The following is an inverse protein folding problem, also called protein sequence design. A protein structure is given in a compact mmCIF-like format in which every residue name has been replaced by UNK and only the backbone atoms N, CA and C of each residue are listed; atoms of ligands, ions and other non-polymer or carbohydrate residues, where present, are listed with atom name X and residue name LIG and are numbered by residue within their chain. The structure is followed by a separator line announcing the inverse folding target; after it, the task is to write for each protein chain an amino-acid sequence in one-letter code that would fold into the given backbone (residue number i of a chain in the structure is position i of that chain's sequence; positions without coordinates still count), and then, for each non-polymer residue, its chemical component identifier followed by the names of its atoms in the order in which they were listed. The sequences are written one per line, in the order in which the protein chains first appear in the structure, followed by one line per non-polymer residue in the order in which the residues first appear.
data_IF_168503382701
#
_entry.id   IF_168503382701
#
_cell.length_a   1.000
_cell.length_b   1.000
_cell.length_c   1.000
_cell.angle_alpha   90.00
_cell.angle_beta   90.00
_cell.angle_gamma   90.00
#
_symmetry.space_group_name_H-M   'P 1'
#
loop_
_entity.id
_entity.type
_entity.pdbx_description
1 polymer ?
#
# COMPACT_ATOMS: atom_id res chain seq x y z
N UNK A 1 -24.71 -36.08 -28.66
CA UNK A 1 -24.98 -34.25 -28.71
C UNK A 1 -23.79 -33.44 -27.79
N UNK A 2 -23.08 -33.40 -28.57
CA UNK A 2 -22.28 -32.23 -27.54
C UNK A 2 -23.10 -30.89 -27.23
N UNK A 3 -23.55 -30.81 -26.23
CA UNK A 3 -23.52 -29.34 -25.60
C UNK A 3 -23.13 -28.16 -26.00
N UNK A 4 -23.23 -27.38 -26.16
CA UNK A 4 -22.47 -26.24 -26.94
C UNK A 4 -21.34 -25.79 -25.98
N UNK A 5 -20.49 -25.11 -26.02
CA UNK A 5 -19.45 -24.80 -24.64
C UNK A 5 -20.08 -23.45 -24.35
N UNK A 6 -19.64 -22.86 -23.20
CA UNK A 6 -20.19 -21.96 -22.99
C UNK A 6 -18.41 -20.76 -23.38
N UNK A 7 -19.03 -19.83 -23.71
CA UNK A 7 -17.73 -19.06 -24.85
C UNK A 7 -17.94 -18.16 -23.41
N UNK A 8 -16.16 -17.50 -23.32
CA UNK A 8 -16.03 -16.54 -22.09
C UNK A 8 -14.97 -15.77 -23.00
N UNK A 9 -14.73 -14.78 -23.26
CA UNK A 9 -13.89 -13.59 -23.34
C UNK A 9 -12.28 -13.89 -22.03
N UNK A 10 -11.29 -13.42 -22.59
CA UNK A 10 -10.29 -13.69 -22.10
C UNK A 10 -9.40 -12.50 -22.23
N UNK A 11 -9.59 -11.03 -21.67
CA UNK A 11 -9.01 -9.93 -21.91
C UNK A 11 -7.65 -9.98 -21.32
N UNK A 12 -6.31 -10.00 -21.85
CA UNK A 12 -5.09 -9.78 -21.40
C UNK A 12 -4.81 -8.38 -21.90
N UNK A 13 -4.39 -7.76 -19.80
CA UNK A 13 -3.58 -6.41 -20.41
C UNK A 13 -2.24 -6.46 -21.51
N UNK A 14 -2.11 -5.89 -22.18
CA UNK A 14 -0.83 -6.02 -23.31
C UNK A 14 -0.01 -5.63 -22.76
N UNK A 15 0.37 -4.99 -21.54
CA UNK A 15 1.61 -4.81 -20.41
C UNK A 15 2.16 -6.00 -19.43
N UNK A 16 1.01 -7.03 -19.64
CA UNK A 16 1.11 -8.15 -18.73
C UNK A 16 1.23 -9.10 -19.52
N UNK A 17 0.75 -9.07 -20.94
CA UNK A 17 1.32 -10.15 -21.98
C UNK A 17 2.46 -10.41 -22.28
N UNK A 18 3.30 -10.24 -21.78
CA UNK A 18 4.59 -10.02 -22.65
C UNK A 18 5.10 -11.32 -21.62
N UNK A 19 4.63 -11.31 -20.72
CA UNK A 19 5.15 -12.15 -19.70
C UNK A 19 4.07 -13.05 -19.19
N UNK A 20 3.04 -13.41 -19.62
CA UNK A 20 2.06 -14.42 -19.51
C UNK A 20 2.37 -15.80 -20.23
N UNK A 21 3.74 -16.57 -19.89
CA UNK A 21 4.03 -18.08 -19.64
C UNK A 21 2.85 -19.19 -20.15
N UNK A 22 2.19 -19.21 -18.61
CA UNK A 22 1.05 -20.09 -18.71
C UNK A 22 0.01 -20.15 -19.33
N UNK A 23 -0.15 -19.22 -20.63
CA UNK A 23 -1.57 -18.55 -21.28
C UNK A 23 -2.15 -20.42 -21.80
N UNK A 24 -1.13 -20.94 -22.31
CA UNK A 24 -1.71 -22.02 -22.89
C UNK A 24 -2.53 -23.45 -21.89
N UNK A 25 -1.63 -23.20 -21.21
CA UNK A 25 -1.67 -24.52 -19.91
C UNK A 25 -3.02 -23.73 -19.07
N UNK A 26 -3.76 -22.11 -18.86
CA UNK A 26 -4.37 -21.63 -18.58
C UNK A 26 -5.89 -21.83 -19.69
N UNK A 27 -5.62 -22.11 -20.62
CA UNK A 27 -6.65 -22.28 -22.20
C UNK A 27 -6.91 -23.51 -21.84
N UNK A 28 -6.05 -24.43 -21.59
CA UNK A 28 -5.86 -25.94 -21.24
C UNK A 28 -7.25 -26.15 -20.56
N UNK A 29 -6.76 -25.87 -19.60
CA UNK A 29 -7.80 -26.30 -17.97
C UNK A 29 -9.44 -25.57 -18.42
N UNK A 30 -8.84 -23.91 -18.68
CA UNK A 30 -10.27 -23.27 -19.39
C UNK A 30 -11.57 -24.40 -20.28
N UNK A 31 -10.96 -25.03 -20.86
CA UNK A 31 -11.54 -25.56 -21.84
C UNK A 31 -11.82 -27.10 -21.55
N UNK A 32 -10.74 -27.96 -21.10
CA UNK A 32 -10.96 -29.29 -20.82
C UNK A 32 -11.60 -29.91 -19.21
N UNK A 33 -11.19 -28.60 -18.30
CA UNK A 33 -12.01 -28.45 -16.95
C UNK A 33 -13.28 -27.97 -16.85
N UNK A 34 -13.19 -26.93 -17.36
CA UNK A 34 -14.74 -25.41 -17.17
C UNK A 34 -15.69 -25.89 -18.59
N UNK A 35 -15.55 -26.54 -19.62
CA UNK A 35 -16.16 -26.44 -20.91
C UNK A 35 -16.69 -25.10 -21.68
N UNK A 36 -15.47 -24.92 -21.28
CA UNK A 36 -15.31 -23.00 -22.00
C UNK A 36 -14.85 -23.06 -23.36
N UNK A 37 -15.42 -22.40 -24.35
CA UNK A 37 -14.58 -21.74 -25.44
C UNK A 37 -14.42 -20.26 -25.56
N UNK A 38 -12.75 -20.46 -25.19
CA UNK A 38 -11.91 -18.68 -24.68
C UNK A 38 -11.97 -18.33 -25.89
N UNK A 39 -12.37 -16.76 -26.15
CA UNK A 39 -11.93 -16.22 -26.92
C UNK A 39 -10.42 -15.29 -26.54
N UNK A 40 -9.54 -15.22 -26.93
CA UNK A 40 -8.35 -14.34 -26.24
C UNK A 40 -8.41 -13.02 -26.81
N UNK A 41 -8.25 -12.07 -26.14
CA UNK A 41 -8.03 -10.55 -26.71
C UNK A 41 -7.08 -9.64 -25.97
N UNK A 42 -6.46 -8.90 -26.32
CA UNK A 42 -5.33 -8.06 -25.89
C UNK A 42 -5.94 -6.79 -25.80
N UNK A 43 -6.04 -6.14 -24.65
CA UNK A 43 -6.33 -4.62 -24.20
C UNK A 43 -4.58 -3.91 -24.76
N UNK A 44 -5.06 -2.66 -25.34
CA UNK A 44 -4.09 -1.58 -25.11
C UNK A 44 -3.64 -0.46 -24.25
N UNK A 45 -5.33 -0.47 -23.38
CA UNK A 45 -5.51 0.73 -22.48
C UNK A 45 -6.91 0.47 -21.60
N UNK A 46 -7.02 0.86 -20.79
CA UNK A 46 -8.36 0.88 -19.96
C UNK A 46 -9.27 1.15 -20.75
N UNK A 47 -9.24 2.20 -21.70
CA UNK A 47 -10.59 2.06 -22.67
C UNK A 47 -10.78 1.13 -23.53
N UNK A 48 -9.78 0.42 -23.89
CA UNK A 48 -9.68 -0.77 -24.91
C UNK A 48 -10.93 -1.89 -24.17
N UNK A 49 -10.59 -1.83 -23.19
CA UNK A 49 -11.40 -2.95 -22.24
C UNK A 49 -12.73 -2.80 -22.64
N UNK A 50 -13.00 -1.62 -22.26
CA UNK A 50 -14.45 -1.78 -22.75
C UNK A 50 -14.72 -1.99 -23.74
N UNK A 51 -14.27 -1.16 -25.15
CA UNK A 51 -14.37 -1.49 -26.37
C UNK A 51 -14.81 -2.69 -26.91
N UNK A 52 -13.53 -3.65 -26.32
CA UNK A 52 -13.63 -4.99 -26.53
C UNK A 52 -14.55 -6.02 -25.56
N UNK A 53 -15.34 -5.34 -24.69
CA UNK A 53 -16.37 -5.98 -23.74
C UNK A 53 -17.62 -5.81 -24.85
N UNK A 54 -17.71 -4.54 -25.11
CA UNK A 54 -18.54 -4.12 -26.05
C UNK A 54 -18.88 -4.92 -27.23
N UNK A 55 -17.70 -4.77 -27.73
CA UNK A 55 -18.30 -5.48 -29.64
C UNK A 55 -18.40 -7.15 -28.74
N UNK A 56 -17.37 -7.59 -27.84
CA UNK A 56 -17.41 -8.74 -27.87
C UNK A 56 -18.52 -10.06 -26.87
N UNK A 57 -18.99 -8.88 -25.94
CA UNK A 57 -19.62 -9.16 -24.52
C UNK A 57 -20.91 -9.90 -25.12
N UNK A 58 -22.06 -9.95 -25.88
CA UNK A 58 -23.32 -10.15 -26.40
C UNK A 58 -23.74 -11.53 -25.99
N UNK A 59 -22.65 -12.32 -26.85
CA UNK A 59 -23.08 -13.79 -26.52
C UNK A 59 -21.62 -14.59 -25.33
N UNK A 60 -21.37 -13.77 -24.38
CA UNK A 60 -20.29 -14.40 -23.87
C UNK A 60 -21.35 -14.33 -22.50
N UNK A 61 -21.03 -15.72 -21.78
CA UNK A 61 -21.38 -15.93 -20.56
C UNK A 61 -20.34 -15.82 -18.81
N UNK A 62 -19.11 -14.99 -19.49
CA UNK A 62 -18.42 -14.93 -18.51
C UNK A 62 -17.05 -14.00 -19.24
N UNK A 63 -16.20 -12.78 -18.73
CA UNK A 63 -15.80 -12.13 -18.81
C UNK A 63 -14.04 -12.60 -18.23
N UNK A 64 -13.04 -12.99 -18.38
CA UNK A 64 -12.11 -13.05 -18.11
C UNK A 64 -11.15 -12.41 -18.08
N UNK A 65 -10.60 -11.99 -16.79
CA UNK A 65 -9.90 -10.46 -17.06
C UNK A 65 -8.41 -10.84 -16.32
N UNK A 66 -7.41 -10.82 -17.36
CA UNK A 66 -5.89 -11.26 -16.89
C UNK A 66 -5.03 -10.28 -17.35
N UNK A 67 -4.51 -9.82 -15.54
CA UNK A 67 -4.15 -8.33 -15.03
C UNK A 67 -4.41 -8.32 -13.47
N UNK A 68 -3.66 -7.07 -13.43
CA UNK A 68 -4.05 -6.10 -11.97
C UNK A 68 -4.83 -5.73 -11.77
N UNK A 69 -5.19 -4.98 -10.85
CA UNK A 69 -6.35 -4.27 -10.32
C UNK A 69 -7.09 -3.24 -11.23
N UNK A 70 -6.30 -2.75 -11.63
CA UNK A 70 -6.33 -1.61 -12.38
C UNK A 70 -7.14 -2.40 -13.84
N UNK A 71 -6.61 -3.60 -13.89
CA UNK A 71 -7.22 -4.22 -15.16
C UNK A 71 -8.54 -4.54 -15.06
N UNK A 72 -8.96 -4.83 -13.46
CA UNK A 72 -10.13 -5.62 -12.93
C UNK A 72 -11.41 -4.55 -13.19
N UNK A 73 -10.76 -3.09 -12.34
CA UNK A 73 -11.49 -1.97 -12.83
C UNK A 73 -11.96 -1.23 -13.65
N UNK A 74 -10.92 -1.42 -14.69
CA UNK A 74 -11.22 -1.00 -15.97
C UNK A 74 -12.58 -2.10 -16.67
N UNK A 75 -12.74 -3.36 -16.37
CA UNK A 75 -13.61 -3.58 -16.66
C UNK A 75 -15.06 -3.75 -15.90
N UNK A 76 -15.49 -3.44 -14.90
CA UNK A 76 -16.44 -3.82 -13.97
C UNK A 76 -17.30 -3.03 -14.57
N UNK A 77 -17.44 -1.61 -14.71
CA UNK A 77 -18.60 -1.06 -15.04
C UNK A 77 -19.38 -1.98 -16.33
N UNK A 78 -18.49 -2.19 -17.47
CA UNK A 78 -19.04 -3.03 -18.68
C UNK A 78 -19.17 -4.63 -18.38
N UNK A 79 -18.24 -5.07 -17.66
CA UNK A 79 -19.24 -6.66 -17.43
C UNK A 79 -20.42 -6.73 -16.49
N UNK A 80 -20.66 -5.41 -15.24
CA UNK A 80 -21.57 -5.56 -14.30
C UNK A 80 -23.17 -5.18 -15.15
N UNK A 81 -22.91 -4.10 -15.89
CA UNK A 81 -23.77 -3.93 -17.02
C UNK A 81 -24.76 -4.59 -18.10
N UNK A 82 -23.72 -5.44 -18.55
CA UNK A 82 -23.80 -6.72 -19.29
C UNK A 82 -24.64 -7.88 -18.54
N UNK A 83 -24.40 -7.68 -17.09
CA UNK A 83 -25.10 -9.20 -16.49
C UNK A 83 -23.91 -10.72 -16.64
N UNK A 84 -22.31 -10.07 -17.19
CA UNK A 84 -21.23 -11.48 -17.39
C UNK A 84 -21.17 -11.58 -15.91
N UNK A 85 -20.24 -13.22 -16.21
CA UNK A 85 -19.75 -13.46 -14.48
C UNK A 85 -18.13 -13.04 -14.95
N UNK A 86 -17.63 -12.90 -13.82
CA UNK A 86 -16.30 -12.22 -13.73
C UNK A 86 -15.22 -13.33 -13.34
N UNK A 87 -14.18 -13.72 -14.18
CA UNK A 87 -13.69 -14.32 -13.85
C UNK A 87 -12.18 -13.49 -13.54
N UNK A 88 -11.40 -13.80 -12.78
CA UNK A 88 -9.75 -12.90 -12.23
C UNK A 88 -8.54 -13.90 -12.61
N UNK A 89 -7.85 -13.73 -13.34
CA UNK A 89 -6.60 -13.80 -13.26
C UNK A 89 -5.60 -13.00 -12.86
N UNK A 90 -4.97 -13.35 -11.96
CA UNK A 90 -3.78 -12.29 -10.86
C UNK A 90 -3.02 -12.12 -11.51
N UNK A 91 -2.80 -11.38 -12.73
CA UNK A 91 -1.56 -11.16 -13.44
C UNK A 91 -0.51 -9.62 -12.55
N UNK A 92 -1.30 -9.06 -11.70
CA UNK A 92 -0.47 -8.04 -11.26
C UNK A 92 0.24 -8.39 -10.05
N UNK A 93 1.24 -7.42 -9.16
CA UNK A 93 1.49 -7.27 -7.92
C UNK A 93 0.56 -7.02 -6.49
N UNK A 94 0.13 -6.26 -6.65
CA UNK A 94 -1.23 -6.79 -5.49
C UNK A 94 -2.18 -7.33 -5.37
N UNK A 95 -3.24 -7.89 -6.43
CA UNK A 95 -4.63 -8.18 -6.67
C UNK A 95 -5.09 -8.78 -5.37
N UNK A 96 -5.47 -7.69 -5.05
CA UNK A 96 -6.09 -7.10 -3.85
C UNK A 96 -7.34 -8.08 -3.98
N UNK A 97 -8.17 -7.94 -5.18
CA UNK A 97 -9.43 -8.44 -5.48
C UNK A 97 -9.28 -9.97 -5.30
N UNK A 98 -8.37 -10.89 -5.91
CA UNK A 98 -7.81 -11.91 -5.74
C UNK A 98 -7.81 -12.43 -4.65
N UNK A 99 -6.77 -11.72 -3.49
CA UNK A 99 -6.90 -12.30 -2.07
C UNK A 99 -7.95 -12.13 -1.49
N UNK A 100 -8.52 -10.88 -1.66
CA UNK A 100 -10.35 -10.98 -0.82
C UNK A 100 -10.75 -12.08 -0.90
N UNK A 101 -10.94 -12.39 -2.23
CA UNK A 101 -11.41 -13.88 -3.09
C UNK A 101 -10.88 -14.71 -2.37
N UNK A 102 -9.91 -15.08 -2.13
CA UNK A 102 -8.98 -16.09 -2.09
C UNK A 102 -8.67 -16.74 -3.34
N UNK A 103 -8.30 -16.46 -4.59
CA UNK A 103 -8.01 -16.71 -5.90
C UNK A 103 -6.71 -16.93 -5.70
N UNK A 104 -6.03 -18.17 -5.72
CA UNK A 104 -4.96 -18.40 -5.98
C UNK A 104 -4.01 -17.01 -6.70
N UNK A 105 -2.68 -17.35 -6.41
CA UNK A 105 -1.69 -16.70 -7.35
C UNK A 105 -1.20 -16.99 -8.63
N UNK A 106 -0.99 -18.40 -8.57
CA UNK A 106 -0.53 -18.70 -9.31
C UNK A 106 -1.49 -19.23 -10.72
N UNK A 107 -1.20 -18.45 -11.99
CA UNK A 107 -2.68 -18.31 -13.02
C UNK A 107 -3.15 -19.77 -13.38
N UNK A 108 -2.45 -20.95 -13.34
CA UNK A 108 -2.74 -22.17 -13.62
C UNK A 108 -4.34 -22.38 -12.69
N UNK A 109 -4.09 -22.33 -11.24
CA UNK A 109 -5.05 -22.69 -10.18
C UNK A 109 -5.74 -21.76 -10.21
N UNK A 110 -5.41 -20.49 -11.04
CA UNK A 110 -6.41 -19.63 -11.00
C UNK A 110 -7.56 -19.95 -11.79
N UNK A 111 -7.06 -20.34 -13.05
CA UNK A 111 -7.92 -20.86 -14.29
C UNK A 111 -9.07 -22.16 -13.91
N UNK A 112 -7.74 -23.04 -12.72
CA UNK A 112 -9.27 -23.66 -11.94
C UNK A 112 -9.86 -23.65 -11.71
N UNK A 113 -9.99 -22.39 -10.86
CA UNK A 113 -10.60 -21.54 -9.50
C UNK A 113 -12.44 -21.22 -10.97
N UNK A 114 -11.63 -20.42 -11.67
CA UNK A 114 -12.10 -20.14 -12.86
C UNK A 114 -13.04 -21.57 -13.53
N UNK A 115 -12.51 -22.45 -14.11
CA UNK A 115 -13.13 -24.15 -14.44
C UNK A 115 -14.36 -24.60 -13.41
N UNK A 116 -14.20 -24.53 -12.60
CA UNK A 116 -14.53 -25.52 -11.49
C UNK A 116 -14.53 -25.00 -10.25
N UNK A 117 -14.43 -23.65 -9.92
CA UNK A 117 -15.26 -22.78 -8.91
C UNK A 117 -16.73 -22.67 -8.68
N UNK A 118 -17.48 -21.91 -7.73
CA UNK A 118 -18.58 -21.48 -7.26
C UNK A 118 -18.99 -19.95 -7.81
N UNK A 119 -19.67 -19.80 -8.15
CA UNK A 119 -20.34 -18.72 -8.66
C UNK A 119 -20.71 -17.92 -7.15
N UNK A 120 -20.19 -16.65 -6.96
CA UNK A 120 -20.69 -16.11 -5.73
C UNK A 120 -21.02 -15.14 -6.24
N UNK A 121 -21.60 -14.08 -5.55
CA UNK A 121 -21.78 -12.48 -5.69
C UNK A 121 -21.36 -11.81 -4.57
N UNK A 122 -20.54 -10.62 -5.04
CA UNK A 122 -20.07 -9.21 -4.35
C UNK A 122 -20.91 -8.01 -4.59
N UNK A 123 -20.71 -7.34 -3.48
CA UNK A 123 -20.46 -6.00 -3.49
C UNK A 123 -20.04 -5.48 -4.43
N UNK A 124 -20.21 -4.18 -5.10
CA UNK A 124 -19.96 -3.03 -5.84
C UNK A 124 -20.05 -1.84 -5.06
N UNK A 125 -18.79 -1.04 -4.71
CA UNK A 125 -19.41 0.50 -4.14
C UNK A 125 -19.48 1.55 -5.45
N UNK A 126 -19.96 2.33 -5.01
CA UNK A 126 -20.37 3.48 -6.66
C UNK A 126 -20.06 5.18 -6.26
N UNK A 127 -19.20 5.81 -6.70
CA UNK A 127 -19.45 7.18 -6.29
C UNK A 127 -19.71 7.48 -7.61
N UNK A 128 -20.40 8.41 -7.85
CA UNK A 128 -20.61 9.77 -8.82
C UNK A 128 -21.01 8.76 -10.36
N UNK A 129 -21.52 7.68 -9.83
CA UNK A 129 -22.11 7.26 -10.96
C UNK A 129 -20.27 5.27 -11.47
N UNK A 130 -19.82 5.76 -10.71
CA UNK A 130 -18.10 4.92 -11.01
C UNK A 130 -18.26 3.96 -10.06
N UNK A 131 -18.07 2.40 -10.36
CA UNK A 131 -18.06 1.43 -9.78
C UNK A 131 -16.62 0.95 -9.07
N UNK A 132 -15.94 0.96 -8.26
CA UNK A 132 -15.14 -0.16 -7.62
C UNK A 132 -14.85 -1.02 -6.80
N UNK A 133 -13.87 -1.75 -6.66
CA UNK A 133 -14.10 -3.10 -5.56
C UNK A 133 -13.90 -2.84 -4.33
N UNK A 134 -12.78 -1.61 -4.28
CA UNK A 134 -11.82 -2.14 -2.88
C UNK A 134 -12.47 -0.50 -2.08
N UNK A 135 -11.86 0.05 -2.68
CA UNK A 135 -11.64 1.52 -1.88
C UNK A 135 -11.52 2.84 -2.56
N UNK A 136 -12.53 4.21 -2.31
CA UNK A 136 -12.13 5.15 -2.96
C UNK A 136 -12.20 6.40 -1.67
N UNK A 137 -10.96 7.07 -2.61
CA UNK A 137 -10.08 7.87 -1.14
C UNK A 137 -10.54 9.41 -2.19
N UNK A 138 -10.09 10.49 -1.06
CA UNK A 138 -10.23 11.59 -1.02
C UNK A 138 -9.38 11.71 -0.35
N UNK A 139 -8.37 12.90 -0.65
CA UNK A 139 -6.97 13.58 -0.27
C UNK A 139 -5.55 13.56 -0.49
N UNK A 140 -4.93 13.23 -0.05
CA UNK A 140 -3.51 12.46 0.52
C UNK A 140 -3.42 11.15 -0.66
N UNK A 141 -3.82 9.89 -0.82
CA UNK A 141 -3.95 8.96 -1.86
C UNK A 141 -5.15 9.65 -3.02
N UNK A 142 -5.64 10.06 -3.14
CA UNK A 142 -6.34 10.80 -4.77
C UNK A 142 -4.62 11.30 -5.22
N UNK A 143 -3.98 12.23 -4.63
CA UNK A 143 -3.13 13.25 -4.91
C UNK A 143 -1.78 12.48 -5.01
N UNK A 144 -1.70 11.23 -4.71
CA UNK A 144 -0.81 10.61 -4.90
C UNK A 144 -0.70 9.55 -6.77
N UNK A 145 -1.90 8.98 -6.63
CA UNK A 145 -2.86 8.76 -7.82
C UNK A 145 -1.75 9.33 -9.51
N UNK A 146 -2.35 10.58 -8.88
CA UNK A 146 -2.26 11.69 -9.97
C UNK A 146 -0.20 11.90 -10.36
N UNK A 147 0.28 11.58 -9.43
CA UNK A 147 1.87 11.97 -9.58
C UNK A 147 2.57 10.93 -9.96
N UNK A 148 2.06 9.81 -9.71
CA UNK A 148 2.39 8.29 -10.35
C UNK A 148 2.71 8.08 -12.00
N UNK A 149 3.58 8.96 -12.82
CA UNK A 149 4.24 8.63 -13.89
C UNK A 149 5.34 7.58 -13.95
N UNK A 150 4.95 6.35 -14.75
CA UNK A 150 5.05 5.11 -14.74
C UNK A 150 6.20 4.66 -14.95
N UNK A 151 7.51 6.00 -15.44
CA UNK A 151 8.99 6.04 -15.57
C UNK A 151 9.38 6.69 -14.44
N UNK A 152 8.72 6.87 -12.72
CA UNK A 152 9.57 7.23 -11.89
C UNK A 152 9.34 5.87 -10.81
N UNK A 153 7.87 4.73 -11.24
CA UNK A 153 7.84 3.50 -10.63
C UNK A 153 9.37 2.91 -10.88
N UNK A 154 10.20 2.97 -11.75
CA UNK A 154 11.33 1.71 -12.61
C UNK A 154 12.54 2.52 -11.77
N UNK A 155 12.45 3.36 -11.71
CA UNK A 155 13.86 4.48 -11.26
C UNK A 155 14.37 4.71 -9.92
N UNK A 156 13.03 4.20 -9.01
CA UNK A 156 13.77 4.67 -7.60
C UNK A 156 12.65 4.03 -6.32
N UNK A 157 13.09 2.60 -6.12
CA UNK A 157 12.61 1.62 -4.92
C UNK A 157 12.00 2.16 -3.56
N UNK A 158 11.86 1.25 -3.02
CA UNK A 158 11.39 1.84 -1.44
C UNK A 158 11.87 2.90 -0.73
N UNK A 159 12.77 3.20 -0.98
CA UNK A 159 13.35 4.88 -0.79
C UNK A 159 12.42 5.81 -0.86
N UNK A 160 11.31 5.50 -1.92
CA UNK A 160 10.12 6.46 -2.11
C UNK A 160 9.57 6.69 -0.52
N UNK A 161 9.35 6.00 0.54
CA UNK A 161 8.22 5.74 1.09
C UNK A 161 8.10 7.19 2.30
N UNK A 162 9.32 7.57 3.00
CA UNK A 162 9.75 8.54 4.12
C UNK A 162 9.15 9.86 3.47
N UNK A 163 9.87 9.93 2.81
CA UNK A 163 10.28 11.12 1.67
C UNK A 163 9.13 11.67 1.51
N UNK A 164 8.48 10.57 -0.04
CA UNK A 164 6.90 10.97 -0.40
C UNK A 164 6.14 10.82 0.98
N UNK A 165 5.99 10.18 1.66
CA UNK A 165 4.99 10.28 2.70
C UNK A 165 5.29 11.80 3.05
N UNK A 166 6.31 12.05 3.66
CA UNK A 166 6.31 13.88 3.90
C UNK A 166 6.03 14.47 2.88
N UNK A 167 6.66 15.00 1.53
CA UNK A 167 5.71 15.03 0.93
C UNK A 167 4.17 15.49 0.33
N UNK A 168 4.12 14.08 0.63
CA UNK A 168 2.52 13.91 0.32
C UNK A 168 1.50 14.66 1.23
N UNK A 169 2.32 14.55 2.17
CA UNK A 169 1.92 15.21 3.92
C UNK A 169 2.16 16.35 3.72
N UNK A 170 2.86 17.28 3.37
CA UNK A 170 3.45 18.33 2.99
C UNK A 170 2.81 19.40 1.97
N UNK A 171 2.49 18.45 0.85
CA UNK A 171 1.25 19.07 -0.15
C UNK A 171 -0.38 18.96 0.39
N UNK A 172 -0.24 17.74 1.17
CA UNK A 172 -1.81 17.02 0.94
C UNK A 172 -2.55 18.15 2.56
N UNK A 173 -2.72 19.27 2.05
CA UNK A 173 -3.13 20.31 2.90
C UNK A 173 -4.82 19.65 3.60
N UNK A 174 -4.46 19.79 4.72
CA UNK A 174 -6.29 19.54 5.36
C UNK A 174 -6.97 20.38 4.26
N UNK A 175 -8.52 19.61 4.56
CA UNK A 175 -9.35 20.11 3.65
C UNK A 175 -10.59 19.89 5.16
N UNK A 176 -11.22 20.61 5.39
CA UNK A 176 -12.74 20.52 6.05
C UNK A 176 -13.97 19.69 4.86
N UNK A 177 -14.48 19.04 5.76
CA UNK A 177 -15.19 17.84 4.97
C UNK A 177 -16.72 17.55 5.60
N UNK A 178 -17.34 17.36 5.04
CA UNK A 178 -19.00 17.48 5.98
C UNK A 178 -19.23 15.81 5.21
N UNK A 179 -19.62 15.45 6.11
CA UNK A 179 -19.77 13.70 5.76
C UNK A 179 -21.30 13.28 6.78
N UNK A 180 -22.67 13.04 5.48
CA UNK A 180 -23.76 12.70 6.02
C UNK A 180 -23.79 11.53 5.21
N UNK A 181 -24.57 10.26 6.44
CA UNK A 181 -24.98 9.14 5.83
C UNK A 181 -26.54 8.84 5.88
N UNK A 182 -26.66 7.60 5.26
CA UNK A 182 -28.04 7.72 5.16
C UNK A 182 -29.51 7.16 6.00
N UNK A 183 -29.25 7.81 7.12
CA UNK A 183 -29.48 7.59 8.50
C UNK A 183 -29.83 9.09 9.25
N UNK A 184 -29.29 10.26 8.26
CA UNK A 184 -29.24 11.46 8.40
C UNK A 184 -28.02 11.97 9.54
N UNK A 185 -27.29 11.07 9.84
CA UNK A 185 -26.22 11.45 10.73
C UNK A 185 -25.24 12.24 9.73
N UNK A 186 -24.47 13.76 10.58
CA UNK A 186 -23.71 14.27 10.09
C UNK A 186 -22.77 14.81 10.98
N UNK A 187 -21.09 14.24 10.63
CA UNK A 187 -20.11 14.79 10.80
C UNK A 187 -19.10 16.08 10.00
N UNK A 188 -18.97 17.26 10.58
CA UNK A 188 -17.81 17.91 10.15
C UNK A 188 -16.39 17.76 10.43
N UNK A 189 -15.55 17.11 9.65
CA UNK A 189 -14.28 16.71 10.14
C UNK A 189 -12.92 17.95 9.02
N UNK A 190 -12.60 17.89 9.80
CA UNK A 190 -11.28 18.23 8.89
C UNK A 190 -10.01 17.37 8.62
N UNK A 191 -10.03 16.88 7.28
CA UNK A 191 -9.17 16.11 7.33
C UNK A 191 -7.71 15.72 6.10
N UNK A 192 -7.09 15.40 6.22
CA UNK A 192 -5.59 14.44 4.96
C UNK A 192 -6.31 13.60 4.52
N UNK A 193 -7.15 12.67 5.02
CA UNK A 193 -7.54 11.92 3.84
C UNK A 193 -9.12 11.22 4.26
N UNK A 194 -9.67 11.26 3.41
CA UNK A 194 -10.76 10.18 3.58
C UNK A 194 -11.19 8.94 2.73
N UNK A 195 -11.54 7.87 3.57
CA UNK A 195 -11.13 6.76 3.16
C UNK A 195 -12.69 6.15 3.07
N UNK A 196 -13.42 5.38 1.51
CA UNK A 196 -14.73 4.48 1.58
C UNK A 196 -14.06 3.70 1.13
N UNK A 197 -14.71 2.41 1.91
CA UNK A 197 -13.85 1.03 1.41
C UNK A 197 -15.22 -0.06 0.89
N UNK A 198 -15.15 -0.66 0.52
CA UNK A 198 -16.41 -1.69 -0.09
C UNK A 198 -15.16 -3.02 0.06
N UNK A 199 -15.16 -3.84 1.22
CA UNK A 199 -15.15 -4.89 1.47
C UNK A 199 -13.32 -4.90 2.77
N UNK A 200 -12.41 -6.18 2.05
CA UNK A 200 -11.52 -6.40 3.09
C UNK A 200 -10.16 -5.41 3.20
N UNK A 201 -9.50 -5.95 2.15
CA UNK A 201 -7.93 -5.36 1.73
C UNK A 201 -8.01 -3.65 0.42
N UNK A 202 -7.21 -2.86 0.79
CA UNK A 202 -6.87 -1.89 0.03
C UNK A 202 -5.51 -1.98 0.03
N UNK A 203 -4.87 -2.01 -1.09
CA UNK A 203 -3.28 -0.92 -1.47
C UNK A 203 -2.50 -2.28 -0.65
N UNK A 204 -2.32 -3.44 -1.29
CA UNK A 204 -1.78 -4.26 -0.97
C UNK A 204 -1.72 -4.99 0.67
N UNK A 205 -3.14 -5.41 0.91
CA UNK A 205 -3.13 -6.24 1.90
C UNK A 205 -3.53 -5.41 3.30
N UNK A 206 -4.11 -3.94 3.22
CA UNK A 206 -4.53 -3.07 4.25
C UNK A 206 -5.90 -3.35 4.56
N UNK A 207 -6.65 -3.65 5.93
CA UNK A 207 -7.71 -3.07 6.30
C UNK A 207 -7.99 -2.51 6.32
N UNK A 208 -9.85 -1.91 5.83
CA UNK A 208 -10.76 -0.59 6.08
C UNK A 208 -11.18 -1.09 7.87
N UNK A 209 -12.20 -2.59 7.58
CA UNK A 209 -12.42 -2.96 9.10
C UNK A 209 -12.00 -3.99 9.50
N UNK A 210 -11.78 -4.50 10.52
CA UNK A 210 -11.36 -5.80 10.87
C UNK A 210 -12.68 -6.95 10.16
N UNK A 211 -13.97 -6.41 10.22
CA UNK A 211 -15.51 -7.23 10.27
C UNK A 211 -15.56 -7.16 8.67
N UNK A 212 -15.42 -5.93 8.07
CA UNK A 212 -15.82 -5.58 6.63
C UNK A 212 -15.71 -7.28 5.64
N UNK A 213 -17.03 -7.33 5.06
CA UNK A 213 -16.46 -8.35 3.89
C UNK A 213 -16.83 -7.65 2.37
N UNK A 214 -16.10 -8.20 1.41
CA UNK A 214 -16.99 -7.78 0.43
C UNK A 214 -18.40 -8.22 -0.36
N UNK A 215 -19.36 -8.83 0.80
CA UNK A 215 -20.21 -9.28 0.74
C UNK A 215 -21.60 -8.95 1.97
N UNK A 216 -21.14 -7.85 2.75
CA UNK A 216 -21.94 -7.71 3.74
C UNK A 216 -22.95 -6.42 3.74
N UNK A 217 -23.18 -5.55 2.60
CA UNK A 217 -23.93 -5.25 1.94
C UNK A 217 -23.77 -3.87 2.46
N UNK A 218 -22.47 -3.45 3.06
CA UNK A 218 -21.95 -1.79 3.23
C UNK A 218 -20.63 -0.84 3.01
N UNK A 219 -20.55 -0.07 3.11
CA UNK A 219 -19.75 0.51 3.00
C UNK A 219 -18.69 0.72 4.46
N UNK A 220 -17.74 1.10 4.31
CA UNK A 220 -16.89 1.20 5.64
C UNK A 220 -16.38 2.79 4.99
N UNK A 221 -16.28 3.43 6.22
CA UNK A 221 -15.83 5.01 5.74
C UNK A 221 -14.55 5.36 7.27
N UNK A 222 -13.52 5.30 6.84
CA UNK A 222 -12.45 6.05 7.27
C UNK A 222 -12.14 7.64 7.24
N UNK A 223 -12.12 8.45 7.91
CA UNK A 223 -11.19 9.68 7.89
C UNK A 223 -10.51 10.05 8.45
N UNK A 224 -8.80 10.56 8.71
CA UNK A 224 -7.85 10.87 8.80
C UNK A 224 -7.91 12.24 9.41
N UNK A 225 -7.42 12.61 10.41
CA UNK A 225 -7.66 14.33 11.11
C UNK A 225 -6.26 14.25 10.36
N UNK A 226 -5.53 15.84 10.51
CA UNK A 226 -4.10 15.97 10.36
C UNK A 226 -3.60 15.77 11.70
N UNK A 227 -2.62 14.73 11.59
CA UNK A 227 -1.45 14.11 12.39
C UNK A 227 0.09 14.91 12.17
N UNK A 228 0.97 14.74 13.28
CA UNK A 228 2.35 14.61 12.65
C UNK A 228 2.51 13.30 11.53
N UNK A 229 3.35 13.74 10.82
CA UNK A 229 4.09 12.65 10.17
C UNK A 229 4.54 11.31 10.99
N UNK A 230 5.17 11.48 12.29
CA UNK A 230 5.47 11.04 13.12
C UNK A 230 4.12 9.69 13.51
N UNK A 231 3.03 10.62 13.92
CA UNK A 231 1.93 9.62 14.38
C UNK A 231 1.43 9.08 13.63
N UNK A 232 1.61 9.45 12.10
CA UNK A 232 0.78 8.75 11.08
C UNK A 232 2.29 7.21 10.73
N UNK A 233 3.39 7.58 10.93
CA UNK A 233 4.16 6.45 10.87
C UNK A 233 4.00 5.76 11.95
N UNK A 234 4.19 6.00 13.32
CA UNK A 234 3.60 4.96 14.07
C UNK A 234 2.35 4.02 13.92
N UNK A 235 1.36 5.18 13.66
CA UNK A 235 0.23 4.48 13.61
C UNK A 235 -0.08 3.41 12.62
N UNK A 236 0.63 3.47 11.30
CA UNK A 236 0.59 2.96 10.33
C UNK A 236 0.47 0.88 10.44
N UNK A 237 1.10 0.64 11.27
CA UNK A 237 0.85 -1.43 11.50
C UNK A 237 -0.51 -1.38 11.84
N UNK A 238 -1.27 -0.01 12.68
CA UNK A 238 -2.03 -0.09 13.33
C UNK A 238 -3.51 -0.12 12.26
N UNK A 239 -2.75 0.89 11.26
CA UNK A 239 -3.75 1.23 10.11
C UNK A 239 -3.95 -0.09 9.08
N UNK A 240 -2.34 -0.71 9.23
CA UNK A 240 -2.46 -1.83 8.33
C UNK A 240 -3.25 -3.30 8.51
N UNK A 241 -3.50 -3.35 10.16
CA UNK A 241 -3.60 -4.28 10.64
C UNK A 241 -5.24 -4.25 11.11
N UNK A 242 -5.87 -2.92 10.19
CA UNK A 242 -7.33 -2.85 10.60
C UNK A 242 -8.10 -2.49 12.03
N UNK A 243 -7.05 -1.74 12.94
CA UNK A 243 -7.15 -2.05 13.99
C UNK A 243 -7.24 -0.25 14.40
N UNK A 244 -8.08 0.41 13.50
CA UNK A 244 -8.05 1.85 13.73
C UNK A 244 -9.51 2.69 14.60
N UNK A 245 -10.09 1.05 15.22
CA UNK A 245 -10.85 1.20 16.49
C UNK A 245 -9.63 1.93 17.92
N UNK A 246 -8.64 2.08 17.87
CA UNK A 246 -7.46 2.15 19.14
C UNK A 246 -6.80 3.77 18.41
N UNK A 247 -7.19 4.54 17.15
CA UNK A 247 -7.07 5.92 16.73
C UNK A 247 -7.54 6.88 17.46
N UNK A 248 -7.95 7.51 18.15
CA UNK A 248 -8.58 8.58 19.18
C UNK A 248 -8.93 9.58 18.16
N UNK A 249 -8.39 9.83 16.85
CA UNK A 249 -8.69 10.88 16.01
C UNK A 249 -9.09 10.58 14.88
N UNK A 250 -9.90 9.27 14.66
CA UNK A 250 -10.49 9.10 13.16
C UNK A 250 -12.04 9.22 13.43
N UNK A 251 -12.96 9.66 12.61
CA UNK A 251 -14.39 9.82 12.18
C UNK A 251 -14.18 7.90 11.65
N UNK A 252 -15.11 6.93 11.84
CA UNK A 252 -15.45 5.80 11.42
C UNK A 252 -16.92 5.52 11.27
N UNK A 253 -17.66 5.48 10.04
CA UNK A 253 -18.84 5.16 9.88
C UNK A 253 -19.15 4.08 9.13
N UNK A 254 -19.88 3.48 8.90
CA UNK A 254 -20.58 2.00 8.50
C UNK A 254 -22.13 1.94 7.81
N UNK A 255 -22.28 2.18 6.29
CA UNK A 255 -23.29 2.61 6.24
C UNK A 255 -23.63 2.33 4.82
N UNK A 256 -24.89 2.27 3.93
CA UNK A 256 -24.89 1.94 2.93
C UNK A 256 -25.02 2.94 1.88
N UNK A 257 -24.81 4.24 1.90
CA UNK A 257 -24.37 5.46 1.59
C UNK A 257 -23.88 6.58 2.09
N UNK A 258 -22.88 7.35 1.39
CA UNK A 258 -22.48 8.67 2.45
C UNK A 258 -22.49 9.94 1.07
N UNK A 259 -22.64 10.71 1.61
CA UNK A 259 -22.42 11.52 0.91
C UNK A 259 -21.48 12.69 1.34
N UNK A 260 -20.20 13.18 0.70
CA UNK A 260 -19.24 13.60 0.94
C UNK A 260 -19.21 15.12 0.41
N UNK A 261 -19.25 16.18 0.67
CA UNK A 261 -18.77 17.08 0.73
C UNK A 261 -17.18 17.73 0.81
N UNK A 262 -16.60 18.22 0.33
CA UNK A 262 -15.45 19.49 0.52
C UNK A 262 -15.29 21.12 0.51
N UNK A 263 -14.50 21.21 1.14
CA UNK A 263 -13.83 22.50 1.08
C UNK A 263 -12.05 23.00 1.14
N UNK A 264 -11.52 23.21 0.04
CA UNK A 264 -12.02 22.97 -1.57
C UNK A 264 -12.21 21.77 -2.22
N UNK A 265 -12.77 21.46 -3.24
CA UNK A 265 -13.50 20.63 -3.87
C UNK A 265 -12.29 19.65 -4.37
N UNK A 266 -11.99 18.41 -3.93
CA UNK A 266 -11.25 17.48 -3.97
C UNK A 266 -11.60 16.54 -4.63
N UNK A 267 -10.44 16.12 -5.27
CA UNK A 267 -10.59 14.54 -6.15
C UNK A 267 -10.79 13.54 -5.85
N UNK A 268 -11.50 12.58 -6.01
CA UNK A 268 -11.62 10.93 -5.71
C UNK A 268 -11.10 10.09 -6.55
N UNK A 269 -10.47 8.87 -5.90
CA UNK A 269 -9.66 8.19 -6.46
C UNK A 269 -10.30 6.86 -6.16
N UNK A 270 -11.00 6.02 -7.40
CA UNK A 270 -11.04 4.74 -7.22
C UNK A 270 -10.50 3.96 -7.49
N UNK A 271 -9.91 2.71 -6.39
CA UNK A 271 -8.94 1.24 -6.74
C UNK A 271 -7.48 2.02 -7.40
N UNK A 272 -7.36 3.32 -6.85
CA UNK A 272 -5.53 4.37 -7.71
C UNK A 272 -5.96 4.81 -8.08
N UNK A 273 -7.24 4.83 -9.51
CA UNK A 273 -7.16 5.91 -10.47
C UNK A 273 -7.90 7.26 -9.61
N UNK A 274 -8.05 8.56 -10.51
CA UNK A 274 -8.77 9.51 -9.74
C UNK A 274 -9.45 9.42 -11.61
N UNK A 275 -11.15 9.68 -10.81
CA UNK A 275 -12.48 9.37 -11.50
C UNK A 275 -13.52 9.83 -11.37
N UNK A 276 -13.67 10.78 -9.92
CA UNK A 276 -14.48 12.00 -10.04
C UNK A 276 -13.72 12.89 -8.89
N UNK A 277 -15.00 13.98 -8.72
CA UNK A 277 -14.56 14.96 -7.50
C UNK A 277 -15.54 14.89 -6.42
N UNK A 278 -15.44 15.92 -5.57
CA UNK A 278 -16.63 16.26 -4.69
C UNK A 278 -17.08 17.32 -4.80
N UNK A 279 -18.76 17.86 -4.77
CA UNK A 279 -19.30 16.96 -3.49
C UNK A 279 -19.44 15.49 -4.50
N UNK A 280 -19.27 14.07 -3.76
CA UNK A 280 -19.47 12.76 -3.89
C UNK A 280 -20.52 11.82 -3.30
N UNK A 281 -21.28 10.94 -3.73
CA UNK A 281 -22.27 10.19 -3.13
C UNK A 281 -21.67 9.15 -3.65
N UNK A 282 -21.66 7.97 -2.33
CA UNK A 282 -20.68 6.80 -2.47
C UNK A 282 -22.15 6.13 -1.85
N UNK A 283 -22.29 4.81 -2.40
CA UNK A 283 -23.37 3.82 -2.07
C UNK A 283 -22.87 2.55 -2.10
N UNK A 284 -23.32 1.58 -1.57
CA UNK A 284 -22.89 -0.17 -1.93
C UNK A 284 -24.14 -0.24 -3.11
N UNK A 285 -23.88 -1.43 -4.16
CA UNK A 285 -24.87 -1.95 -4.83
C UNK A 285 -24.42 -3.29 -4.47
N UNK A 286 -25.60 -3.87 -3.07
CA UNK A 286 -25.30 -5.54 -2.54
C UNK A 286 -25.76 -6.14 -4.03
N UNK A 287 -24.89 -7.43 -3.58
CA UNK A 287 -24.69 -8.60 -4.81
C UNK A 287 -24.40 -7.97 -6.08
N UNK A 288 -23.98 -7.25 -6.53
CA UNK A 288 -23.68 -6.46 -8.21
C UNK A 288 -23.00 -7.75 -8.77
N UNK A 289 -22.19 -8.38 -8.46
CA UNK A 289 -21.26 -8.44 -9.52
C UNK A 289 -21.36 -10.18 -9.50
N UNK A 290 -21.61 -11.20 -10.03
CA UNK A 290 -21.40 -12.48 -10.19
C UNK A 290 -19.83 -12.68 -10.43
N UNK A 291 -19.27 -13.49 -9.68
CA UNK A 291 -17.37 -13.60 -9.20
C UNK A 291 -17.29 -15.46 -9.73
N UNK A 292 -16.18 -16.25 -10.28
CA UNK A 292 -16.18 -16.92 -10.00
C UNK A 292 -14.79 -16.94 -8.41
N UNK A 293 -15.18 -17.88 -7.36
CA UNK A 293 -14.43 -17.99 -6.35
C UNK A 293 -14.10 -19.34 -6.06
N UNK A 294 -12.87 -19.51 -5.23
CA UNK A 294 -12.70 -21.21 -5.01
C UNK A 294 -13.81 -21.93 -4.27
N UNK A 295 -14.06 -23.21 -4.36
CA UNK A 295 -15.25 -24.09 -3.70
C UNK A 295 -15.50 -23.71 -2.65
N UNK A 296 -14.31 -23.69 -1.76
CA UNK A 296 -14.31 -23.90 -0.13
C UNK A 296 -14.18 -22.16 -0.19
N UNK A 297 -14.53 -21.44 -0.59
CA UNK A 297 -14.67 -19.92 -0.08
C UNK A 297 -15.99 -20.17 0.17
N UNK A 298 -15.67 -19.21 1.90
CA UNK A 298 -16.54 -19.42 2.77
C UNK A 298 -17.21 -17.71 2.53
N UNK A 299 -18.44 -17.27 2.13
CA UNK A 299 -18.91 -16.08 2.14
C UNK A 299 -19.30 -15.33 3.86
N UNK A 300 -18.54 -14.29 4.35
CA UNK A 300 -18.73 -13.54 5.19
C UNK A 300 -17.50 -14.05 6.38
N UNK A 301 -16.94 -15.30 6.12
CA UNK A 301 -15.32 -15.86 7.32
C UNK A 301 -14.56 -15.17 7.04
N UNK A 302 -14.92 -14.46 8.48
CA UNK A 302 -13.37 -13.91 8.77
C UNK A 302 -12.34 -14.90 8.54
N UNK A 303 -11.33 -13.98 7.98
CA UNK A 303 -10.42 -15.20 7.53
C UNK A 303 -9.51 -14.96 9.28
N UNK A 304 -9.15 -16.27 9.74
CA UNK A 304 -9.12 -16.43 11.03
C UNK A 304 -7.75 -15.90 11.49
N UNK A 305 -7.62 -15.00 12.34
CA UNK A 305 -6.26 -14.26 12.55
C UNK A 305 -5.28 -14.82 12.96
N UNK A 306 -4.88 -16.58 13.28
CA UNK A 306 -4.20 -17.59 13.39
C UNK A 306 -3.33 -17.77 11.99
N UNK A 307 -3.89 -17.63 10.52
CA UNK A 307 -3.64 -17.76 9.41
C UNK A 307 -2.78 -16.79 8.91
N UNK A 308 -3.05 -15.42 9.83
CA UNK A 308 -2.13 -14.38 8.84
C UNK A 308 -0.97 -14.22 10.12
N UNK A 309 -1.01 -15.18 11.45
CA UNK A 309 -0.27 -14.83 12.71
C UNK A 309 1.47 -15.64 12.21
N UNK A 310 1.45 -16.45 11.05
CA UNK A 310 2.83 -16.75 10.43
C UNK A 310 3.37 -15.92 9.52
N UNK A 311 2.76 -15.16 9.09
CA UNK A 311 2.68 -13.81 7.89
C UNK A 311 2.25 -12.73 8.30
N UNK A 312 2.07 -12.05 9.41
CA UNK A 312 2.57 -10.76 10.07
C UNK A 312 3.35 -10.62 11.21
N UNK A 313 4.42 -9.76 10.68
CA UNK A 313 6.06 -9.54 11.69
C UNK A 313 5.56 -8.48 12.47
N UNK A 314 5.62 -9.20 13.24
CA UNK A 314 5.39 -8.90 14.83
C UNK A 314 5.78 -7.46 14.86
N UNK A 315 4.77 -6.67 15.15
CA UNK A 315 4.94 -5.06 15.37
C UNK A 315 5.94 -4.60 16.04
N UNK A 316 6.70 -5.37 17.60
CA UNK A 316 7.86 -5.32 18.14
C UNK A 316 8.91 -5.67 17.00
N UNK A 317 8.95 -6.35 16.28
CA UNK A 317 10.08 -6.75 15.01
C UNK A 317 9.97 -5.62 13.70
N UNK A 318 8.48 -5.45 13.82
CA UNK A 318 8.72 -4.26 12.82
C UNK A 318 9.39 -2.93 13.54
N UNK A 319 9.08 -2.40 13.89
CA UNK A 319 9.81 -1.39 15.16
C UNK A 319 11.02 -1.55 15.30
N UNK A 320 11.36 -2.38 15.72
CA UNK A 320 13.29 -2.91 15.83
C UNK A 320 13.81 -2.68 14.52
N UNK A 321 13.04 -3.40 13.90
CA UNK A 321 13.76 -2.97 12.45
C UNK A 321 14.08 -1.84 11.25
N UNK A 322 12.69 -0.99 12.09
CA UNK A 322 12.75 0.70 11.21
C UNK A 322 14.40 1.55 11.90
N UNK A 323 14.44 0.58 13.32
CA UNK A 323 15.20 1.78 13.90
C UNK A 323 16.61 1.29 13.66
N UNK A 324 16.96 -0.40 12.74
CA UNK A 324 17.82 -0.82 12.37
C UNK A 324 18.16 -0.43 11.19
N UNK A 325 17.24 0.04 10.20
CA UNK A 325 17.47 0.53 8.68
C UNK A 325 17.79 2.06 8.70
N UNK A 326 17.26 2.91 9.83
CA UNK A 326 17.63 4.19 10.05
C UNK A 326 19.21 4.68 10.63
N UNK A 327 19.58 3.29 11.47
CA UNK A 327 21.28 3.41 12.43
C UNK A 327 21.68 2.63 11.18
N UNK A 328 21.38 1.75 10.15
CA UNK A 328 22.44 1.81 8.95
C UNK A 328 22.71 2.74 8.03
N UNK A 329 21.54 3.33 7.60
CA UNK A 329 21.65 4.85 6.57
C UNK A 329 22.56 5.98 7.55
N UNK A 330 22.35 5.87 8.40
CA UNK A 330 23.46 6.61 9.49
C UNK A 330 24.90 6.61 9.64
N UNK A 331 25.19 5.19 9.57
CA UNK A 331 25.98 5.19 9.77
C UNK A 331 27.20 4.59 8.27
N UNK A 332 26.52 4.31 7.32
CA UNK A 332 26.88 4.96 5.63
C UNK A 332 27.05 6.46 5.57
N UNK A 333 26.02 7.18 5.53
CA UNK A 333 26.12 8.85 5.43
C UNK A 333 27.22 8.87 6.59
N UNK A 334 27.25 8.62 7.64
CA UNK A 334 28.91 9.27 8.06
C UNK A 334 30.49 8.53 7.39
N UNK A 335 30.05 7.43 6.90
CA UNK A 335 31.29 6.91 6.10
C UNK A 335 31.44 7.81 4.96
N UNK A 336 30.67 8.01 4.12
CA UNK A 336 30.46 8.87 3.06
C UNK A 336 31.02 10.32 3.52
N UNK A 337 30.84 11.33 4.46
CA UNK A 337 31.40 12.24 5.06
C UNK A 337 32.76 12.00 5.18
N UNK A 338 33.39 10.90 5.49
CA UNK A 338 34.72 10.86 6.36
C UNK A 338 35.34 10.40 5.21
N UNK A 339 35.22 9.63 4.06
CA UNK A 339 36.12 9.63 2.63
C UNK A 339 35.79 11.14 1.82
N UNK A 340 34.48 11.83 1.97
CA UNK A 340 34.41 12.89 1.10
C UNK A 340 35.23 14.37 1.21
N UNK A 341 35.57 14.17 3.07
CA UNK A 341 36.19 15.91 3.28
C UNK A 341 37.50 15.46 4.01
N UNK A 342 38.70 15.76 3.25
CA UNK A 342 40.22 16.13 3.41
C UNK A 342 40.69 17.24 4.06
N UNK A 343 39.30 18.29 4.61
CA UNK A 343 39.79 19.24 4.91
C UNK A 343 38.97 20.06 6.09
N UNK A 344 38.33 18.55 6.49
CA UNK A 344 37.68 19.05 8.15
C UNK A 344 38.18 17.72 9.38
N UNK A 345 39.26 17.61 9.51
CA UNK A 345 39.87 16.43 10.23
C UNK A 345 38.94 16.76 12.10
N UNK A 346 38.45 17.66 12.13
CA UNK A 346 37.31 17.57 13.14
C UNK A 346 36.18 16.84 13.19
N UNK A 347 35.24 17.24 11.68
CA UNK A 347 34.01 16.40 11.65
C UNK A 347 34.19 15.07 11.41
N UNK A 348 35.20 14.55 10.77
CA UNK A 348 35.78 13.62 10.04
C UNK A 348 36.47 12.62 11.67
N UNK A 349 36.35 13.45 12.38
CA UNK A 349 36.89 12.38 13.47
C UNK A 349 35.84 12.05 14.73
N UNK A 350 34.68 13.18 14.91
CA UNK A 350 33.81 13.24 14.92
C UNK A 350 33.11 11.94 14.78
N UNK A 351 32.97 12.23 13.44
CA UNK A 351 31.58 11.33 12.65
C UNK A 351 32.24 9.36 12.93
N UNK A 352 33.88 9.41 12.86
CA UNK A 352 34.54 8.41 13.44
C UNK A 352 34.08 7.43 14.72
N UNK A 353 33.75 8.17 15.61
CA UNK A 353 33.85 7.96 17.04
C UNK A 353 32.54 7.58 17.16
N UNK A 354 30.77 8.25 16.30
CA UNK A 354 30.01 8.19 16.29
C UNK A 354 29.61 7.20 16.17
N UNK A 355 30.36 6.62 14.65
CA UNK A 355 29.96 5.32 13.60
C UNK A 355 30.65 4.13 14.97
N UNK A 356 31.74 4.25 15.39
CA UNK A 356 32.27 3.19 16.61
C UNK A 356 31.82 2.60 17.74
N UNK A 357 30.28 3.79 18.17
CA UNK A 357 29.88 3.69 19.05
C UNK A 357 28.36 3.25 18.77
N UNK A 358 28.16 3.04 17.39
CA UNK A 358 26.82 2.07 17.17
C UNK A 358 26.42 1.53 16.02
N UNK A 359 27.68 0.57 15.45
CA UNK A 359 27.96 -0.29 14.84
C UNK A 359 27.87 -1.94 16.18
N UNK A 360 28.31 -1.83 17.37
CA UNK A 360 27.92 -2.72 18.38
C UNK A 360 26.69 -2.63 18.91
N UNK A 361 25.35 -1.62 18.84
CA UNK A 361 24.08 -1.36 18.95
C UNK A 361 23.33 -2.03 17.85
N UNK A 362 24.00 -1.69 16.64
CA UNK A 362 22.92 -2.45 15.47
C UNK A 362 23.82 -3.91 15.09
N UNK A 363 24.22 -4.65 15.58
CA UNK A 363 25.14 -5.88 15.52
C UNK A 363 23.84 -6.43 16.81
N UNK A 364 23.38 -5.70 17.85
CA UNK A 364 22.65 -6.38 19.26
C UNK A 364 21.37 -5.92 18.45
N UNK A 365 20.81 -5.45 18.06
CA UNK A 365 19.64 -4.74 17.42
C UNK A 365 19.14 -6.41 16.41
N UNK A 366 19.76 -6.08 15.75
CA UNK A 366 19.99 -7.29 14.77
C UNK A 366 19.29 -8.65 15.16
N UNK A 367 20.86 -9.15 15.89
CA UNK A 367 20.32 -9.99 17.22
C UNK A 367 19.43 -9.99 17.66
N UNK A 368 18.58 -9.39 18.20
CA UNK A 368 17.53 -9.18 18.83
C UNK A 368 16.01 -9.34 17.93
N UNK A 369 16.46 -8.74 16.27
CA UNK A 369 15.54 -9.10 15.68
C UNK A 369 15.26 -10.75 15.33
N UNK A 370 16.20 -11.65 14.95
CA UNK A 370 16.36 -12.95 14.76
C UNK A 370 15.74 -13.61 15.68
N UNK A 371 16.25 -13.12 17.31
CA UNK A 371 15.79 -13.62 18.34
C UNK A 371 14.09 -13.41 18.45
N UNK A 372 13.48 -12.62 18.01
CA UNK A 372 11.89 -12.62 17.61
C UNK A 372 11.52 -13.29 16.91
N UNK A 373 12.81 -14.19 15.74
CA UNK A 373 12.03 -15.01 14.61
C UNK A 373 12.30 -14.60 13.42
N UNK A 374 12.81 -13.37 13.56
CA UNK A 374 12.65 -12.45 11.68
C UNK A 374 13.92 -12.05 11.30
N UNK A 375 14.18 -11.54 10.19
CA UNK A 375 15.31 -11.74 9.11
C UNK A 375 15.47 -10.04 9.58
N UNK A 376 16.55 -9.43 10.16
CA UNK A 376 16.72 -7.80 10.06
C UNK A 376 16.93 -7.43 8.66
N UNK A 377 16.33 -6.30 8.15
CA UNK A 377 16.24 -5.65 6.26
C UNK A 377 17.55 -5.36 6.61
N UNK A 378 17.65 -5.40 5.37
CA UNK A 378 19.00 -5.00 4.46
C UNK A 378 18.98 -4.15 3.24
N UNK A 379 19.60 -2.39 3.60
CA UNK A 379 19.20 -1.41 2.99
C UNK A 379 19.45 -2.16 1.23
N UNK A 380 18.60 -2.24 0.50
CA UNK A 380 18.58 -2.27 -1.32
C UNK A 380 20.13 -1.79 -1.73
N UNK A 381 20.82 -3.15 -2.10
CA UNK A 381 22.09 -2.50 -2.92
C UNK A 381 22.20 -1.66 -4.47
N UNK A 382 21.19 -2.03 -5.00
CA UNK A 382 21.29 -1.41 -5.63
C UNK A 382 20.69 -0.14 -6.28
N UNK A 383 20.01 0.35 -5.03
CA UNK A 383 19.13 1.40 -4.76
C UNK A 383 20.25 2.14 -4.06
N UNK A 384 20.84 1.58 -3.32
CA UNK A 384 21.97 2.74 -2.77
C UNK A 384 22.65 3.15 -3.87
N UNK A 385 23.52 2.26 -4.60
CA UNK A 385 24.56 2.90 -6.14
C UNK A 385 23.49 4.26 -6.49
N UNK A 386 22.56 4.14 -6.89
CA UNK A 386 21.83 5.69 -7.39
C UNK A 386 21.50 5.96 -6.77
N UNK A 387 21.20 6.49 -5.33
CA UNK A 387 21.16 7.60 -4.32
C UNK A 387 22.74 8.17 -4.58
N UNK A 388 23.72 7.56 -4.22
CA UNK A 388 25.32 7.50 -4.21
C UNK A 388 26.01 8.84 -5.33
N UNK A 389 24.99 8.07 -7.02
CA UNK A 389 25.67 8.67 -8.11
C UNK A 389 24.41 10.41 -8.05
N UNK A 390 23.09 10.24 -7.21
CA UNK A 390 22.41 11.15 -7.71
C UNK A 390 22.58 12.41 -6.74
N UNK A 391 23.04 12.08 -5.54
CA UNK A 391 23.54 12.95 -4.66
C UNK A 391 25.36 13.15 -4.75
N UNK A 392 25.80 12.79 -5.59
CA UNK A 392 27.47 13.08 -6.06
C UNK A 392 26.61 14.45 -7.30
N UNK A 393 25.97 14.20 -7.80
CA UNK A 393 25.30 15.48 -9.19
C UNK A 393 24.64 16.17 -8.28
N UNK A 394 23.76 16.60 -7.08
CA UNK A 394 23.52 17.04 -6.50
C UNK A 394 24.22 18.21 -5.50
N UNK A 395 24.77 17.62 -4.58
CA UNK A 395 26.12 18.49 -4.04
C UNK A 395 26.64 19.15 -4.97
N UNK A 396 27.29 18.97 -6.18
CA UNK A 396 27.43 19.61 -6.87
C UNK A 396 26.88 21.06 -7.40
N UNK A 397 25.35 20.88 -7.83
CA UNK A 397 24.97 21.36 -7.77
C UNK A 397 24.14 22.56 -7.07
N UNK A 398 23.78 21.87 -6.14
CA UNK A 398 22.86 23.38 -4.84
C UNK A 398 24.12 23.88 -3.94
N UNK A 399 24.93 23.83 -3.68
CA UNK A 399 26.09 24.02 -2.53
C UNK A 399 26.01 23.21 -1.75
N UNK A 400 25.26 22.76 -1.59
CA UNK A 400 24.79 21.45 0.25
C UNK A 400 25.76 21.02 0.66
N UNK A 401 26.83 21.69 1.80
CA UNK A 401 27.99 20.77 2.48
C UNK A 401 26.77 19.65 2.71
N UNK A 402 27.64 18.38 2.83
CA UNK A 402 27.49 17.63 2.82
C UNK A 402 26.76 16.64 4.33
N UNK A 403 27.89 17.57 4.91
CA UNK A 403 27.03 18.09 6.37
C UNK A 403 25.73 18.05 6.43
N UNK A 404 25.22 18.58 5.98
CA UNK A 404 23.41 18.83 6.12
C UNK A 404 23.05 17.40 6.19
N UNK A 405 23.40 16.72 5.04
CA UNK A 405 22.67 15.67 5.31
C UNK A 405 22.90 14.29 6.18
N UNK A 406 24.26 14.27 6.60
CA UNK A 406 24.45 13.68 8.35
C UNK A 406 23.68 14.39 9.11
N UNK A 407 23.53 15.72 9.41
CA UNK A 407 22.56 16.25 9.96
C UNK A 407 21.36 15.66 10.30
N UNK A 408 20.79 15.63 9.07
CA UNK A 408 19.48 14.94 9.05
C UNK A 408 19.45 13.76 9.08
N UNK A 409 20.13 13.20 8.86
CA UNK A 409 19.87 11.51 9.16
C UNK A 409 19.93 11.29 10.73
N UNK A 410 21.00 12.15 11.46
CA UNK A 410 20.94 12.07 12.68
C UNK A 410 19.54 12.47 13.57
N UNK A 411 19.16 13.45 12.95
CA UNK A 411 17.54 13.81 13.00
C UNK A 411 16.92 12.98 13.22
N UNK A 412 16.52 12.51 11.97
CA UNK A 412 15.47 11.35 11.54
C UNK A 412 15.95 9.85 12.52
N UNK A 413 17.03 9.70 12.94
CA UNK A 413 17.46 8.34 13.97
C UNK A 413 17.08 9.13 15.70
N UNK A 414 17.23 10.25 15.56
CA UNK A 414 16.83 11.07 17.30
C UNK A 414 14.79 10.90 17.25
N UNK A 415 13.94 11.07 16.26
CA UNK A 415 13.01 11.01 16.26
C UNK A 415 12.51 10.15 16.05
N UNK A 416 13.14 8.74 15.01
CA UNK A 416 12.30 7.56 15.14
C UNK A 416 12.49 6.70 16.66
N UNK A 417 13.35 6.77 17.20
CA UNK A 417 13.97 5.91 18.42
C UNK A 417 12.73 6.58 19.61
N UNK A 418 12.78 8.31 19.56
CA UNK A 418 11.59 8.76 20.33
C UNK A 418 10.26 8.22 19.63
N UNK A 419 10.38 7.99 18.81
CA UNK A 419 8.91 7.10 18.04
C UNK A 419 8.51 6.33 18.73
N UNK A 420 9.30 5.17 18.90
CA UNK A 420 9.79 3.96 19.21
C UNK A 420 9.23 4.17 20.53
N UNK A 421 10.48 4.42 21.37
CA UNK A 421 10.14 5.10 22.96
C UNK A 421 8.77 5.14 23.51
N UNK A 422 7.87 6.44 22.61
CA UNK A 422 6.57 6.97 23.24
C UNK A 422 5.85 5.92 22.55
N UNK A 423 5.55 4.80 21.49
CA UNK A 423 4.13 4.10 20.67
C UNK A 423 4.49 3.02 21.58
N UNK A 424 5.17 2.49 21.88
CA UNK A 424 5.66 1.10 22.29
C UNK A 424 4.86 0.94 24.06
N UNK A 425 3.85 0.50 24.52
CA UNK A 425 3.81 0.06 25.96
C UNK A 425 5.42 -0.88 26.10
N UNK A 426 5.83 -0.12 26.35
CA UNK A 426 7.33 -0.84 27.02
C UNK A 426 7.52 -1.31 27.84
N UNK A 427 6.40 -1.93 27.94
CA UNK A 427 6.93 -3.60 29.14
C UNK A 427 6.87 -4.71 28.34
N UNK A 428 6.47 -5.16 27.43
CA UNK A 428 6.76 -6.25 26.54
C UNK A 428 8.27 -6.23 25.69
N UNK A 429 9.00 -5.46 25.25
CA UNK A 429 10.25 -5.46 24.83
C UNK A 429 11.28 -6.00 25.34
N UNK A 430 11.88 -7.37 25.19
CA UNK A 430 13.51 -7.51 25.78
C UNK A 430 14.29 -6.14 26.79
N UNK A 431 14.32 -6.66 27.57
CA UNK A 431 15.29 -5.43 28.92
C UNK A 431 16.38 -4.98 28.14
N UNK A 432 17.23 -5.60 27.35
CA UNK A 432 18.30 -5.47 26.50
C UNK A 432 17.98 -4.12 25.58
N UNK A 433 17.05 -4.83 24.64
CA UNK A 433 16.76 -3.90 23.26
C UNK A 433 15.86 -2.30 24.25
N UNK A 434 15.33 -2.44 25.01
CA UNK A 434 15.32 -0.78 25.39
C UNK A 434 16.23 -0.65 26.03
N UNK A 435 17.83 -0.93 26.78
CA UNK A 435 18.51 -0.16 27.21
C UNK A 435 19.36 -0.16 26.06
N UNK A 436 19.61 -0.82 24.63
CA UNK A 436 20.31 -0.50 23.44
C UNK A 436 19.36 0.78 23.07
N UNK A 437 18.34 1.35 22.91
CA UNK A 437 18.00 2.00 22.35
C UNK A 437 17.67 3.14 22.82
N UNK A 438 17.75 3.40 24.46
CA UNK A 438 17.95 4.58 25.13
C UNK A 438 19.80 5.24 25.11
N UNK A 439 20.15 3.87 24.86
CA UNK A 439 21.95 4.09 24.60
C UNK A 439 22.29 4.97 23.09
N UNK A 440 21.52 4.69 22.39
CA UNK A 440 21.44 5.01 21.09
C UNK A 440 20.76 6.24 21.18
N UNK A 441 19.71 6.94 21.47
CA UNK A 441 18.64 8.13 21.44
C UNK A 441 20.15 9.24 22.22
N UNK A 442 20.70 8.55 23.02
CA UNK A 442 21.84 9.85 24.09
C UNK A 442 23.04 10.00 23.25
N UNK A 443 23.00 9.15 22.61
CA UNK A 443 24.56 9.67 21.62
C UNK A 443 24.10 9.80 20.09
N UNK A 444 22.82 10.11 20.16
CA UNK A 444 22.47 10.94 18.53
C UNK A 444 21.68 11.70 18.55
N UNK A 445 21.81 12.11 20.11
CA UNK A 445 21.48 14.04 20.83
C UNK A 445 22.69 14.37 20.83
N UNK A 446 23.87 13.76 21.30
CA UNK A 446 24.94 14.23 21.59
C UNK A 446 25.55 14.41 20.09
N UNK A 447 25.90 14.16 19.78
CA UNK A 447 26.48 13.83 17.99
C UNK A 447 25.72 15.06 17.45
N UNK A 448 24.02 15.00 17.40
CA UNK A 448 23.68 15.73 16.46
C UNK A 448 24.24 17.77 17.33
N UNK A 449 24.60 17.02 18.54
CA UNK A 449 24.78 18.85 19.36
C UNK A 449 26.31 18.98 19.18
N UNK A 450 27.10 18.01 18.56
CA UNK A 450 28.59 18.34 18.23
C UNK A 450 28.70 18.94 17.05
N UNK A 451 27.70 18.13 16.11
CA UNK A 451 27.82 18.55 14.27
C UNK A 451 27.43 20.45 14.44
N UNK A 452 26.20 20.52 15.54
CA UNK A 452 25.77 22.01 15.37
C UNK A 452 26.91 23.18 16.13
N UNK A 453 27.81 22.54 16.71
CA UNK A 453 28.57 23.51 17.35
C UNK A 453 30.04 23.44 16.49
N UNK A 454 30.42 22.83 15.46
CA UNK A 454 31.19 22.36 14.80
C UNK A 454 30.95 23.50 13.82
N UNK A 455 29.69 23.63 12.97
CA UNK A 455 28.92 24.69 12.29
C UNK A 455 28.88 25.93 12.77
N UNK A 456 29.13 26.44 13.45
CA UNK A 456 29.15 27.91 14.16
C UNK A 456 30.50 28.06 14.49
N UNK A 457 30.95 27.03 14.57
CA UNK A 457 32.76 27.45 14.62
C UNK A 457 33.60 27.44 13.32
N UNK A 458 32.95 26.73 12.30
CA UNK A 458 33.48 27.22 10.65
C UNK A 458 32.66 28.36 10.13
#
# INVERSE_FOLDING_TARGET
MTTARRRALLIINGNASRAFAELDDCLAVLRDEGDLDVQVLESRSPDHVRDLIAEHGQDAAMVIMAGGDGTMNAAVDHVHAQGLVFGVMPLGTANDLARTLEIPPDPVEAARVIARGRRHRIDLGRVNGKLFFNVASIGAAAQLSKNLDGALKRRWGVLSYPIRVREVLDESHAFDAHIEDDEGNTADVQSIQVAVGNGRCYGGGMRVAPEAAIDDGRLDLYSLEPQSLWRLVLTAPLIRAGRHDQLESSVKMSGRRFTISTDPPMDVSTDGEVTTCTPAVFEVLPEALEIMVPVEYEAGRLMDAGEDEDMLRDARVVAVDDVIVALKRSLEDMAEEIHADHHQPKLANLLREASARREPVLERLEDAVRAMGDLPSTPDADRQAWSHLATRLMSGLLGTEARTLTEAAIDDEIELIKAVDDALALEDLPGDVRKDLEGLRADAESTRTALRTLAREA
#
